data_IF_759729206678
#
_entry.id   IF_759729206678
#
_cell.length_a   1.000
_cell.length_b   1.000
_cell.length_c   1.000
_cell.angle_alpha   90.00
_cell.angle_beta   90.00
_cell.angle_gamma   90.00
#
_symmetry.space_group_name_H-M   'P 1'
#
loop_
_entity.id
_entity.type
_entity.pdbx_description
1 polymer ?
#
# COMPACT_ATOMS: atom_id res chain seq x y z
N UNK A 1 2.82 -9.63 -4.45
CA UNK A 1 3.85 -9.09 -3.98
C UNK A 1 5.56 -10.07 -4.16
N UNK A 2 6.11 -9.36 -4.09
CA UNK A 2 7.95 -9.54 -4.69
C UNK A 2 8.42 -10.46 -3.30
N UNK A 3 8.66 -11.34 -2.89
CA UNK A 3 9.62 -11.65 -2.07
C UNK A 3 10.91 -10.91 -2.14
N UNK A 4 11.64 -10.25 -1.33
CA UNK A 4 12.90 -9.76 -1.10
C UNK A 4 14.13 -10.54 -1.55
N UNK A 5 13.91 -12.27 -1.52
CA UNK A 5 15.26 -12.62 -2.16
C UNK A 5 14.84 -12.75 -2.94
N UNK A 6 14.50 -12.10 -3.80
CA UNK A 6 14.25 -12.12 -5.45
C UNK A 6 14.71 -11.06 -6.18
N UNK A 7 14.64 -9.60 -4.95
CA UNK A 7 15.66 -8.33 -4.98
C UNK A 7 16.80 -8.04 -5.10
N UNK A 8 16.91 -7.68 -5.99
CA UNK A 8 18.99 -7.39 -5.58
C UNK A 8 19.02 -5.99 -4.40
N UNK A 9 19.92 -6.06 -3.42
CA UNK A 9 20.11 -4.87 -2.28
C UNK A 9 19.80 -3.46 -3.00
N UNK A 10 20.16 -3.24 -4.33
CA UNK A 10 20.06 -2.14 -4.95
C UNK A 10 18.21 -1.71 -4.99
N UNK A 11 17.89 -2.84 -5.74
CA UNK A 11 16.06 -2.60 -5.75
C UNK A 11 15.80 -2.51 -4.21
N UNK A 12 15.98 -2.88 -3.62
CA UNK A 12 15.78 -2.94 -2.04
C UNK A 12 15.65 -1.60 -1.74
N UNK A 13 17.10 -1.49 -1.74
CA UNK A 13 16.99 0.21 -1.36
C UNK A 13 16.27 1.36 -2.02
N UNK A 14 16.50 1.44 -3.39
CA UNK A 14 16.13 2.28 -4.24
C UNK A 14 14.26 2.19 -3.87
N UNK A 15 14.05 1.11 -4.08
CA UNK A 15 12.04 0.58 -3.62
C UNK A 15 12.16 1.82 -2.50
N UNK A 16 12.51 1.64 -1.24
CA UNK A 16 12.20 2.41 -0.23
C UNK A 16 12.08 4.00 -0.14
N UNK A 17 13.42 4.41 -0.89
CA UNK A 17 13.78 5.55 -1.26
C UNK A 17 12.48 6.32 -2.35
N UNK A 18 12.41 5.89 -3.31
CA UNK A 18 10.97 5.74 -4.20
C UNK A 18 9.65 5.85 -3.18
N UNK A 19 9.25 4.92 -2.70
CA UNK A 19 8.47 4.85 -2.28
C UNK A 19 8.11 5.84 -0.80
N UNK A 20 9.07 5.58 -0.09
CA UNK A 20 9.26 7.26 1.20
C UNK A 20 8.96 8.01 0.37
N UNK A 21 9.51 8.69 -0.80
CA UNK A 21 9.51 9.92 -1.34
C UNK A 21 8.18 10.24 -1.85
N UNK A 22 7.17 8.91 -2.30
CA UNK A 22 6.07 9.07 -2.92
C UNK A 22 5.08 9.40 -1.12
N UNK A 23 5.43 8.82 -0.29
CA UNK A 23 4.45 8.61 1.08
C UNK A 23 4.37 10.24 1.58
N UNK A 24 5.68 10.43 1.41
CA UNK A 24 5.65 11.73 1.79
C UNK A 24 4.86 12.83 1.04
N UNK A 25 4.92 12.85 -0.14
CA UNK A 25 4.46 13.59 -1.40
C UNK A 25 3.00 13.22 -0.82
N UNK A 26 2.53 12.08 -0.94
CA UNK A 26 0.93 11.87 -0.42
C UNK A 26 0.74 12.45 0.86
N UNK A 27 1.53 11.99 1.77
CA UNK A 27 1.04 13.05 2.85
C UNK A 27 1.41 14.39 2.89
N UNK A 28 2.05 14.88 1.96
CA UNK A 28 1.95 16.83 1.94
C UNK A 28 0.55 17.21 1.31
N UNK A 29 0.21 16.23 0.17
CA UNK A 29 -1.16 16.74 -1.20
C UNK A 29 -2.15 16.46 -0.15
N UNK A 30 -2.62 15.46 1.08
CA UNK A 30 -3.54 14.35 1.72
C UNK A 30 -4.49 15.74 1.99
N UNK A 31 -6.01 15.65 1.51
CA UNK A 31 -6.57 16.68 2.09
C UNK A 31 -6.82 17.06 4.16
N UNK A 32 -5.80 16.98 4.65
CA UNK A 32 -6.20 16.67 6.04
C UNK A 32 -7.07 17.26 6.96
N UNK A 33 -7.57 18.59 6.55
CA UNK A 33 -8.38 19.35 7.03
C UNK A 33 -9.82 18.87 6.98
N UNK A 34 -10.28 18.41 5.76
CA UNK A 34 -11.49 17.84 4.98
C UNK A 34 -11.51 16.72 5.75
N UNK A 35 -10.47 15.40 5.92
CA UNK A 35 -10.77 14.36 6.72
C UNK A 35 -10.94 14.68 7.67
N UNK A 36 -10.28 15.52 8.93
CA UNK A 36 -10.27 15.62 10.31
C UNK A 36 -11.36 16.33 10.74
N UNK A 37 -12.06 17.08 9.77
CA UNK A 37 -13.33 17.95 10.05
C UNK A 37 -15.13 16.66 9.37
N UNK A 38 -14.96 16.02 8.61
CA UNK A 38 -15.88 14.90 8.12
C UNK A 38 -15.81 13.60 7.88
N UNK A 39 -16.60 13.54 9.34
CA UNK A 39 -16.46 11.36 9.77
C UNK A 39 -16.85 10.84 8.65
N UNK A 40 -17.49 10.82 7.86
CA UNK A 40 -17.69 10.39 6.21
C UNK A 40 -16.77 9.71 5.80
N UNK A 41 -15.79 11.27 5.56
CA UNK A 41 -14.35 11.03 4.94
C UNK A 41 -13.52 9.97 5.76
N UNK A 42 -13.23 9.69 6.82
CA UNK A 42 -12.94 8.93 7.71
C UNK A 42 -13.42 7.49 7.66
N UNK A 43 -14.87 7.42 7.69
CA UNK A 43 -15.12 6.11 7.38
C UNK A 43 -14.83 5.47 6.17
N UNK A 44 -14.91 6.26 4.97
CA UNK A 44 -14.76 5.92 3.84
C UNK A 44 -12.93 5.35 3.60
N UNK A 45 -12.16 6.27 4.14
CA UNK A 45 -10.77 5.81 4.09
C UNK A 45 -10.51 4.80 4.94
N UNK A 46 -10.72 4.61 6.21
CA UNK A 46 -10.89 3.44 7.01
C UNK A 46 -11.23 1.92 6.44
N UNK A 47 -12.79 1.91 5.58
CA UNK A 47 -13.42 1.02 4.98
C UNK A 47 -12.54 0.87 3.64
N UNK A 48 -12.21 1.72 2.99
CA UNK A 48 -10.96 1.57 1.72
C UNK A 48 -9.87 0.96 1.96
N UNK A 49 -8.82 1.16 3.44
CA UNK A 49 -8.39 0.39 4.01
C UNK A 49 -8.57 -0.86 4.40
N UNK A 50 -9.71 -0.81 4.71
CA UNK A 50 -9.69 -2.21 4.79
C UNK A 50 -10.10 -3.26 4.03
N UNK A 51 -10.56 -2.35 2.89
CA UNK A 51 -11.03 -3.42 2.06
C UNK A 51 -9.87 -3.66 1.32
N UNK A 52 -9.10 -3.28 0.92
CA UNK A 52 -7.71 -3.27 0.24
C UNK A 52 -6.84 -4.12 0.92
N UNK A 53 -7.01 -4.52 2.21
CA UNK A 53 -6.20 -4.97 3.11
C UNK A 53 -6.88 -6.29 2.62
N UNK A 54 -8.17 -6.79 3.17
CA UNK A 54 -8.94 -8.08 3.02
C UNK A 54 -8.42 -8.54 1.53
N UNK A 55 -8.72 -7.51 0.30
CA UNK A 55 -8.65 -7.87 -0.93
C UNK A 55 -7.45 -8.38 -1.55
N UNK A 56 -6.51 -8.04 -0.65
CA UNK A 56 -5.00 -8.45 -1.15
C UNK A 56 -4.40 -9.70 0.19
N UNK A 57 -5.52 -10.31 0.99
CA UNK A 57 -5.50 -11.32 1.63
C UNK A 57 -5.96 -12.54 0.61
N UNK A 58 -6.96 -11.96 -0.38
CA UNK A 58 -7.06 -12.90 -1.63
C UNK A 58 -5.70 -12.73 -2.43
N UNK A 59 -5.44 -14.07 -1.88
CA UNK A 59 -3.86 -14.05 -3.03
C UNK A 59 -3.64 -15.44 -3.54
N UNK A 60 -2.72 -15.42 -4.56
CA UNK A 60 -2.21 -16.95 -4.75
C UNK A 60 -0.57 -17.23 -4.78
N UNK A 61 -0.13 -18.08 -3.75
CA UNK A 61 1.57 -17.35 -3.28
C UNK A 61 2.21 -18.80 -4.06
N UNK A 62 2.80 -17.85 -4.75
CA UNK A 62 4.04 -19.09 -5.53
C UNK A 62 5.07 -19.41 -5.05
N UNK A 63 5.48 -20.71 -5.21
CA UNK A 63 6.85 -21.24 -4.74
C UNK A 63 7.95 -20.38 -5.10
N UNK A 64 7.84 -19.89 -6.18
CA UNK A 64 8.92 -18.72 -6.51
C UNK A 64 9.23 -17.38 -5.95
N UNK A 65 7.99 -17.33 -5.01
CA UNK A 65 8.23 -15.83 -4.30
C UNK A 65 7.50 -15.18 -4.57
N UNK A 66 6.82 -15.21 -5.64
CA UNK A 66 5.89 -13.98 -6.55
C UNK A 66 4.19 -14.79 -5.63
N UNK A 67 3.84 -13.55 -5.35
CA UNK A 67 2.19 -13.67 -5.16
C UNK A 67 1.52 -12.78 -5.99
N UNK A 68 -0.03 -13.19 -6.49
CA UNK A 68 -0.57 -12.17 -7.56
C UNK A 68 -1.97 -12.02 -6.56
N UNK A 69 -2.44 -11.20 -6.35
CA UNK A 69 -3.11 -10.32 -5.54
C UNK A 69 -4.37 -9.98 -6.60
N UNK A 70 -5.69 -8.82 -6.36
CA UNK A 70 -6.66 -8.40 -7.36
C UNK A 70 -5.46 -7.28 -6.53
N UNK A 71 -5.30 -6.02 -6.80
CA UNK A 71 -4.62 -4.53 -6.69
C UNK A 71 -6.03 -3.43 -6.09
N UNK A 72 -7.20 -3.27 -6.96
CA UNK A 72 -8.16 -2.00 -6.01
C UNK A 72 -7.68 -0.83 -6.23
N UNK A 73 -6.75 -0.72 -6.70
CA UNK A 73 -6.16 1.08 -6.33
C UNK A 73 -6.64 2.40 -6.82
N UNK A 74 -7.17 1.55 -8.53
CA UNK A 74 -7.94 2.26 -9.51
C UNK A 74 -9.41 3.07 -8.59
N UNK A 75 -9.78 2.14 -7.90
CA UNK A 75 -11.25 2.20 -7.75
C UNK A 75 -10.75 2.91 -6.49
N UNK A 76 -10.03 3.07 -5.40
CA UNK A 76 -10.01 3.61 -4.30
C UNK A 76 -9.46 5.44 -4.41
N UNK A 77 -8.66 5.10 -5.23
CA UNK A 77 -7.93 6.32 -6.19
C UNK A 77 -8.91 7.37 -6.54
N UNK A 78 -10.28 6.82 -7.19
CA UNK A 78 -11.56 7.58 -7.88
C UNK A 78 -12.04 7.99 -6.54
N UNK A 79 -12.68 7.21 -5.38
CA UNK A 79 -13.14 7.52 -4.50
C UNK A 79 -12.83 8.17 -3.61
N UNK A 80 -11.41 8.64 -3.18
CA UNK A 80 -10.67 9.31 -2.27
C UNK A 80 -9.61 10.01 -2.53
N UNK A 81 -9.35 10.04 -4.24
CA UNK A 81 -8.20 10.70 -4.70
C UNK A 81 -7.01 9.82 -3.86
N UNK A 82 -6.36 10.47 -5.05
CA UNK A 82 -4.32 9.38 -5.26
C UNK A 82 -4.10 10.10 -3.94
N UNK A 83 -3.75 11.11 -3.53
CA UNK A 83 -2.63 10.72 -1.79
C UNK A 83 -3.58 10.01 -0.73
N UNK A 84 -4.79 10.00 -0.66
CA UNK A 84 -5.62 8.94 0.50
C UNK A 84 -5.37 7.40 -0.20
N UNK A 85 -5.61 7.35 -1.61
CA UNK A 85 -5.25 5.89 -1.77
C UNK A 85 -4.09 5.42 -1.68
N UNK A 86 -2.81 6.23 -1.47
CA UNK A 86 -1.31 6.02 -1.69
C UNK A 86 -1.38 5.89 0.10
N UNK A 87 -1.69 6.56 0.83
CA UNK A 87 -1.70 6.35 2.06
C UNK A 87 -2.56 5.38 3.10
N UNK A 88 -3.22 5.13 2.38
CA UNK A 88 -4.59 3.73 2.66
C UNK A 88 -4.07 2.18 1.96
N UNK A 89 -2.99 2.50 1.15
CA UNK A 89 -2.36 1.30 0.66
C UNK A 89 -1.34 1.03 1.11
N UNK A 90 -0.73 2.05 1.67
CA UNK A 90 0.39 2.03 2.69
C UNK A 90 -0.02 0.86 3.87
N UNK A 91 -1.40 1.65 4.17
CA UNK A 91 -1.49 1.19 5.80
C UNK A 91 -1.88 -0.47 5.43
N UNK A 92 -2.75 -0.47 4.60
CA UNK A 92 -3.28 -2.39 4.13
C UNK A 92 -1.46 -2.93 3.96
N UNK A 93 -0.34 -2.48 3.12
CA UNK A 93 0.58 -3.23 3.49
C UNK A 93 1.16 -3.42 5.05
N UNK A 94 1.21 -2.75 5.70
CA UNK A 94 1.65 -2.95 7.40
C UNK A 94 1.29 -4.27 7.79
N UNK A 95 -0.05 -3.48 6.87
CA UNK A 95 -1.29 -5.24 8.12
C UNK A 95 -0.83 -6.17 7.36
N UNK A 96 -0.16 -6.23 5.92
CA UNK A 96 0.03 -8.01 5.49
C UNK A 96 1.47 -7.90 6.30
N UNK A 97 2.64 -7.10 6.15
CA UNK A 97 3.61 -6.85 7.32
C UNK A 97 3.58 -8.14 8.41
N UNK A 98 2.64 -7.10 8.74
CA UNK A 98 2.61 -7.76 10.51
C UNK A 98 1.91 -8.96 10.98
N UNK A 99 1.19 -9.61 9.67
CA UNK A 99 0.77 -10.64 9.93
C UNK A 99 1.58 -11.95 9.23
N UNK A 100 2.58 -11.45 8.36
CA UNK A 100 4.06 -12.50 8.21
C UNK A 100 3.51 -12.45 6.89
N UNK A 101 2.83 -12.11 5.92
CA UNK A 101 2.26 -12.54 4.42
C UNK A 101 3.10 -11.70 3.62
N UNK A 102 3.79 -10.58 4.16
CA UNK A 102 4.76 -9.62 3.26
C UNK A 102 5.87 -9.43 4.28
N UNK A 103 7.29 -9.27 3.55
CA UNK A 103 8.29 -8.84 4.12
C UNK A 103 8.79 -7.12 4.22
N UNK A 104 8.85 -7.14 5.23
CA UNK A 104 9.29 -5.56 5.20
C UNK A 104 10.18 -4.93 4.43
N UNK A 105 11.47 -5.53 4.26
CA UNK A 105 12.05 -5.54 3.61
C UNK A 105 12.00 -5.13 1.80
N UNK A 106 10.84 -6.09 1.43
CA UNK A 106 10.66 -5.75 0.12
C UNK A 106 9.33 -5.07 -0.08
N UNK A 107 8.97 -4.36 1.27
CA UNK A 107 7.88 -2.92 1.34
C UNK A 107 7.66 -2.37 0.30
N UNK A 108 9.05 -1.34 0.16
CA UNK A 108 9.06 0.39 -0.47
C UNK A 108 8.97 -1.05 -1.92
N UNK A 109 9.93 -1.65 -2.49
CA UNK A 109 9.55 -2.03 -3.96
C UNK A 109 8.17 -2.37 -4.22
N UNK A 110 7.44 -2.99 -3.35
CA UNK A 110 6.00 -3.82 -3.41
C UNK A 110 5.10 -2.48 -3.44
N UNK A 111 5.08 -1.48 -3.17
CA UNK A 111 4.44 -0.05 -2.74
C UNK A 111 5.02 0.84 -3.96
N UNK A 112 6.31 0.58 -4.69
CA UNK A 112 6.53 1.39 -5.94
C UNK A 112 5.40 0.80 -7.10
N UNK A 113 5.06 -0.19 -6.62
CA UNK A 113 4.68 -1.46 -7.73
C UNK A 113 2.99 -0.79 -7.85
N UNK A 114 2.58 -0.58 -6.64
CA UNK A 114 1.09 -0.51 -6.63
C UNK A 114 0.36 0.41 -7.29
#
# INVERSE_FOLDING_TARGET
MIAAELLAPSSLFLGWLLYAGGLVWACMRAPWVELFSDIRRQHLVCGAMLAIFLLWLVRRDFDSGLSVHFIGLTAVTLLLDWPLAILAAFAAQVGLTLIGHQQLTALGLNGVLL
#
